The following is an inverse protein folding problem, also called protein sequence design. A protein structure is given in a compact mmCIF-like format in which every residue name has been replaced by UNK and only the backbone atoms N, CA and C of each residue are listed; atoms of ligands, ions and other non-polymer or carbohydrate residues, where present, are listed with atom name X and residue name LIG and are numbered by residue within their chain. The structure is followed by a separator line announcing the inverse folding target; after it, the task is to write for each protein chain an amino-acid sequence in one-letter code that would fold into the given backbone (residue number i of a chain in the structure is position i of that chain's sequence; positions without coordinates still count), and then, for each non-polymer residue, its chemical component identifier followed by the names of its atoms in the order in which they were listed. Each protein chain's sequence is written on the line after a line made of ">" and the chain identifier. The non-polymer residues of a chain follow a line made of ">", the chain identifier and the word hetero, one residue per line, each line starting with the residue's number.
data_IF_200513460778
#
_entry.id   IF_200513460778
#
_cell.length_a   1.000
_cell.length_b   1.000
_cell.length_c   1.000
_cell.angle_alpha   90.00
_cell.angle_beta   90.00
_cell.angle_gamma   90.00
#
_symmetry.space_group_name_H-M   'P 1'
#
loop_
_entity.id
_entity.type
_entity.pdbx_description
1 polymer ?
#
# COMPACT_ATOMS: atom_id res chain seq x y z
N UNK A 1 -4.34 -24.60 7.58
CA UNK A 1 -4.94 -23.09 6.58
C UNK A 1 -3.51 -22.28 6.65
N UNK A 2 -3.71 -21.41 5.73
CA UNK A 2 -2.95 -20.74 5.64
C UNK A 2 -3.43 -18.92 6.44
N UNK A 3 -2.65 -18.45 7.50
CA UNK A 3 -4.02 -17.42 8.06
C UNK A 3 -2.48 -15.75 7.67
N UNK A 4 -3.41 -15.06 7.92
CA UNK A 4 -2.86 -13.31 7.83
C UNK A 4 -1.52 -13.48 8.81
N UNK A 5 -1.63 -14.44 10.04
CA UNK A 5 -0.55 -14.07 10.36
C UNK A 5 0.97 -14.59 10.07
N UNK A 6 0.73 -15.82 9.41
CA UNK A 6 1.68 -17.08 8.96
C UNK A 6 2.32 -16.31 7.91
N UNK A 7 1.59 -15.15 7.00
CA UNK A 7 1.82 -14.74 5.70
C UNK A 7 2.47 -13.65 5.89
N UNK A 8 2.45 -12.68 6.84
CA UNK A 8 2.73 -11.52 7.78
C UNK A 8 4.34 -12.50 8.01
N UNK A 9 4.56 -13.57 9.09
CA UNK A 9 6.00 -13.81 9.53
C UNK A 9 6.79 -14.20 8.47
N UNK A 10 6.18 -14.95 7.25
CA UNK A 10 6.59 -15.12 5.95
C UNK A 10 7.44 -14.07 5.39
N UNK A 11 6.23 -13.12 4.83
CA UNK A 11 7.14 -11.53 4.68
C UNK A 11 8.04 -11.31 5.25
N UNK A 12 8.08 -11.39 6.76
CA UNK A 12 8.81 -10.37 7.33
C UNK A 12 10.66 -11.00 7.20
N UNK A 13 10.91 -12.26 7.10
CA UNK A 13 11.76 -13.48 6.76
C UNK A 13 12.12 -13.32 5.37
N UNK A 14 11.29 -12.58 4.32
CA UNK A 14 11.72 -12.81 3.04
C UNK A 14 12.75 -11.99 2.91
N UNK A 15 13.91 -12.85 2.11
CA UNK A 15 14.89 -12.49 1.03
C UNK A 15 15.10 -12.59 -0.24
N UNK A 16 14.48 -12.92 -0.98
CA UNK A 16 14.21 -13.26 -2.05
C UNK A 16 14.80 -12.46 -3.41
N UNK A 17 14.79 -11.16 -2.94
CA UNK A 17 15.36 -10.13 -3.88
C UNK A 17 16.69 -9.73 -3.10
N UNK A 18 18.08 -10.17 -4.02
CA UNK A 18 19.25 -9.49 -3.27
C UNK A 18 19.42 -8.76 -3.12
N UNK A 19 19.29 -7.20 -4.18
CA UNK A 19 19.30 -5.95 -4.37
C UNK A 19 18.72 -5.01 -3.28
N UNK A 20 17.28 -5.96 -3.10
CA UNK A 20 16.16 -5.23 -2.36
C UNK A 20 16.93 -5.12 -0.78
N UNK A 21 17.44 -6.96 -0.33
CA UNK A 21 17.81 -7.12 0.68
C UNK A 21 19.30 -6.41 1.19
N UNK A 22 19.70 -5.83 0.22
CA UNK A 22 20.71 -5.41 0.50
C UNK A 22 20.89 -4.01 0.72
N UNK A 23 19.84 -3.27 -0.24
CA UNK A 23 19.63 -1.76 0.16
C UNK A 23 18.56 -1.57 1.39
N UNK A 24 17.77 -2.37 1.94
CA UNK A 24 17.18 -1.97 2.75
C UNK A 24 17.69 -2.14 4.39
N UNK A 25 18.60 -3.45 4.24
CA UNK A 25 19.70 -3.33 5.46
C UNK A 25 20.78 -2.18 5.38
N UNK A 26 21.45 -2.10 4.28
CA UNK A 26 22.37 -1.26 3.94
C UNK A 26 22.07 0.29 4.84
N UNK A 27 20.73 0.62 3.98
CA UNK A 27 19.98 1.60 4.96
C UNK A 27 19.93 1.76 6.60
N UNK A 28 19.39 0.66 6.92
CA UNK A 28 19.28 0.79 8.15
C UNK A 28 20.38 0.80 8.95
N UNK A 29 21.66 0.29 8.56
CA UNK A 29 23.31 0.54 9.33
C UNK A 29 23.07 1.78 9.06
N UNK A 30 23.32 2.16 7.55
CA UNK A 30 23.90 3.57 7.95
C UNK A 30 23.08 5.03 8.30
N UNK A 31 22.06 4.73 8.36
CA UNK A 31 20.54 5.48 8.57
C UNK A 31 20.40 6.79 8.38
N UNK A 32 19.77 7.96 8.23
CA UNK A 32 19.97 9.48 8.51
C UNK A 32 20.34 10.23 9.17
N UNK A 33 21.21 11.24 9.03
CA UNK A 33 21.60 11.70 9.83
C UNK A 33 20.25 12.16 10.95
N UNK A 34 18.77 12.92 10.78
CA UNK A 34 17.93 12.90 11.37
C UNK A 34 16.92 12.15 12.06
N UNK A 35 17.59 10.93 11.77
CA UNK A 35 16.92 9.80 12.11
C UNK A 35 18.15 8.94 12.65
N UNK A 36 19.01 8.99 13.06
CA UNK A 36 20.76 8.20 13.69
C UNK A 36 20.24 7.54 15.05
N UNK A 37 19.47 8.22 15.58
CA UNK A 37 19.12 7.54 17.13
C UNK A 37 17.91 6.66 17.05
N UNK A 38 17.05 6.18 15.40
CA UNK A 38 15.93 5.48 15.72
C UNK A 38 16.64 3.81 15.32
N UNK A 39 15.73 3.28 15.89
CA UNK A 39 15.78 1.64 15.72
C UNK A 39 15.16 1.12 14.08
N UNK A 40 16.17 1.36 13.10
CA UNK A 40 15.37 0.75 12.36
C UNK A 40 14.81 -0.40 11.89
N UNK A 41 13.80 -0.64 11.30
CA UNK A 41 12.99 -2.16 10.95
C UNK A 41 14.01 -2.69 10.47
N UNK A 42 14.27 -2.27 8.85
CA UNK A 42 15.48 -2.98 8.26
C UNK A 42 14.80 -4.80 7.46
N UNK A 43 13.83 -4.69 7.58
CA UNK A 43 12.99 -5.93 7.26
C UNK A 43 11.93 -5.62 6.17
N UNK A 44 11.19 -6.75 5.26
CA UNK A 44 10.04 -6.48 4.24
C UNK A 44 8.78 -5.78 5.14
N UNK A 45 8.12 -5.37 5.05
CA UNK A 45 7.10 -4.88 5.98
C UNK A 45 5.68 -5.32 5.67
N UNK A 46 5.44 -5.89 6.05
CA UNK A 46 3.72 -6.55 6.36
C UNK A 46 2.82 -5.42 5.65
N UNK A 47 1.26 -5.82 5.29
CA UNK A 47 0.19 -4.78 5.30
C UNK A 47 -0.38 -4.55 6.70
N UNK A 48 -1.63 -3.10 7.23
CA UNK A 48 -1.84 -2.55 8.34
C UNK A 48 -3.06 -2.71 7.90
N UNK A 49 -3.72 -2.53 8.96
CA UNK A 49 -5.36 -2.04 9.07
C UNK A 49 -5.90 -3.22 9.47
N UNK A 50 -7.23 -2.60 9.19
CA UNK A 50 -8.38 -3.86 9.74
C UNK A 50 -8.53 -5.09 8.60
N UNK A 51 -8.40 -6.38 8.76
CA UNK A 51 -8.04 -7.16 8.00
C UNK A 51 -9.87 -8.14 7.78
N UNK A 52 -10.67 -7.33 8.12
CA UNK A 52 -12.31 -6.96 7.53
C UNK A 52 -12.76 -5.78 7.08
N UNK A 53 -11.74 -5.38 6.69
CA UNK A 53 -12.16 -3.89 6.02
C UNK A 53 -12.66 -3.97 4.57
N UNK A 54 -13.37 -3.55 3.73
CA UNK A 54 -13.72 -3.44 2.58
C UNK A 54 -12.77 -3.06 1.14
N UNK A 55 -12.53 -2.04 2.26
CA UNK A 55 -11.48 -1.33 1.38
C UNK A 55 -9.99 -1.50 1.63
N UNK A 56 -8.99 -2.14 0.36
CA UNK A 56 -7.39 -2.09 0.54
C UNK A 56 -6.99 -1.13 -0.56
N UNK A 57 -6.20 -0.23 0.21
CA UNK A 57 -4.81 0.60 -0.62
C UNK A 57 -3.63 -0.03 -0.61
N UNK A 58 -3.39 -0.10 -1.88
CA UNK A 58 -2.24 -0.73 -2.71
C UNK A 58 -1.42 0.69 -3.10
N UNK A 59 0.05 0.45 -2.39
CA UNK A 59 0.81 1.44 -2.66
C UNK A 59 2.13 0.54 -3.50
N UNK A 60 3.15 1.76 -3.69
CA UNK A 60 4.31 0.77 -4.73
C UNK A 60 5.47 -0.18 -3.59
N UNK A 61 5.76 0.87 -2.80
CA UNK A 61 6.47 0.08 -1.82
C UNK A 61 7.26 1.06 -0.77
N UNK A 62 8.04 0.55 0.34
CA UNK A 62 8.05 1.10 1.77
C UNK A 62 9.33 2.27 1.24
N UNK A 63 9.34 3.69 1.84
CA UNK A 63 10.24 4.65 1.87
C UNK A 63 11.12 4.35 2.57
N UNK A 64 12.33 4.22 2.05
CA UNK A 64 13.96 3.92 2.69
C UNK A 64 14.09 4.54 4.14
N UNK A 65 13.60 5.67 4.38
CA UNK A 65 13.36 6.55 5.71
C UNK A 65 11.94 6.61 6.26
N UNK A 66 10.86 5.82 5.95
CA UNK A 66 9.66 5.78 6.27
C UNK A 66 9.41 4.21 6.65
N UNK A 67 8.83 3.84 5.76
CA UNK A 67 8.15 2.10 6.20
C UNK A 67 9.76 1.19 6.81
N UNK A 68 10.68 1.86 5.62
CA UNK A 68 11.77 0.75 6.39
C UNK A 68 12.36 1.16 7.87
N UNK A 69 12.23 2.57 8.25
CA UNK A 69 12.56 2.90 9.60
C UNK A 69 11.92 2.33 10.11
N UNK A 70 10.35 2.47 10.09
CA UNK A 70 9.41 2.24 11.27
C UNK A 70 8.94 0.94 11.16
N UNK A 71 8.67 0.05 10.14
CA UNK A 71 8.37 -0.93 10.10
C UNK A 71 7.14 -1.27 9.90
N UNK A 72 6.22 0.44 9.33
CA UNK A 72 5.01 -0.06 9.15
C UNK A 72 4.83 0.84 7.83
N UNK A 73 3.31 0.49 7.02
CA UNK A 73 3.82 0.99 5.61
C UNK A 73 3.19 2.74 5.56
N UNK A 74 3.49 3.34 4.48
CA UNK A 74 3.08 4.86 5.07
C UNK A 74 3.36 5.34 6.31
N UNK A 75 4.40 5.31 7.10
CA UNK A 75 4.48 5.80 8.44
C UNK A 75 6.04 6.78 8.51
N UNK A 76 6.12 7.41 8.89
CA UNK A 76 6.90 8.39 9.23
C UNK A 76 7.82 9.26 7.94
N UNK A 77 6.85 9.14 7.08
CA UNK A 77 7.22 9.61 5.48
C UNK A 77 6.57 10.94 4.97
N UNK A 78 6.24 11.77 3.76
CA UNK A 78 5.70 12.75 3.84
C UNK A 78 4.45 11.93 2.92
N UNK A 79 4.81 10.78 2.39
CA UNK A 79 3.22 10.48 1.41
C UNK A 79 2.57 9.92 2.75
N UNK A 80 2.87 9.64 3.79
CA UNK A 80 2.20 8.89 5.07
C UNK A 80 1.41 9.66 5.53
N UNK A 81 2.08 11.21 5.47
CA UNK A 81 0.87 12.63 5.88
C UNK A 81 -0.20 12.89 5.23
N UNK A 82 0.26 12.58 4.25
CA UNK A 82 -0.92 12.50 2.79
C UNK A 82 -2.03 12.11 3.08
N UNK A 83 -1.63 10.96 2.99
CA UNK A 83 -2.37 9.35 3.26
C UNK A 83 -3.29 9.71 4.67
N UNK A 84 -2.83 9.40 5.43
CA UNK A 84 -3.27 8.72 6.74
C UNK A 84 -4.52 10.35 7.06
N UNK A 85 -4.09 11.38 6.72
CA UNK A 85 -4.70 12.53 6.99
C UNK A 85 -6.05 12.40 6.05
N UNK A 86 -6.10 12.21 4.51
CA UNK A 86 -7.26 11.62 3.68
C UNK A 86 -7.93 10.68 4.36
N UNK A 87 -7.32 9.89 4.78
CA UNK A 87 -7.97 8.33 5.59
C UNK A 87 -8.76 9.26 6.65
N UNK A 88 -8.34 9.65 7.53
CA UNK A 88 -8.66 10.23 8.71
C UNK A 88 -9.90 11.16 8.39
N UNK A 89 -10.01 12.25 7.45
CA UNK A 89 -11.25 12.91 6.92
C UNK A 89 -12.38 12.04 6.50
N UNK A 90 -11.96 10.74 6.20
CA UNK A 90 -13.33 10.28 4.90
C UNK A 90 -13.33 8.96 6.18
N UNK A 91 -12.97 9.14 7.41
CA UNK A 91 -13.29 8.30 8.36
C UNK A 91 -12.96 6.80 8.55
N UNK A 92 -11.68 6.76 7.81
CA UNK A 92 -11.36 5.03 8.15
C UNK A 92 -10.30 5.02 8.55
N UNK A 93 -9.05 6.43 9.65
CA UNK A 93 -8.32 6.33 10.47
C UNK A 93 -9.25 7.06 11.94
N UNK A 94 -8.50 6.27 13.07
CA UNK A 94 -8.74 7.39 13.91
C UNK A 94 -8.20 8.63 14.44
N UNK A 95 -7.38 8.95 13.66
CA UNK A 95 -5.87 10.11 13.84
C UNK A 95 -5.03 9.98 12.08
N UNK A 96 -4.87 11.68 12.10
CA UNK A 96 -4.38 12.07 10.75
C UNK A 96 -3.01 11.58 10.95
N UNK A 97 -2.34 11.27 11.51
CA UNK A 97 -1.39 11.17 11.36
C UNK A 97 -0.55 9.87 11.95
N UNK A 98 1.28 9.50 11.58
CA UNK A 98 1.47 8.35 11.35
C UNK A 98 2.86 8.40 11.19
N UNK A 99 3.03 8.30 12.65
CA UNK A 99 4.87 8.85 12.85
C UNK A 99 5.61 7.45 13.06
N UNK A 100 5.34 6.73 14.38
CA UNK A 100 5.95 5.10 14.39
C UNK A 100 5.03 4.38 14.43
N UNK A 101 5.43 3.10 14.34
CA UNK A 101 3.86 1.75 14.63
C UNK A 101 3.58 1.45 15.65
N UNK A 102 3.97 2.30 16.74
CA UNK A 102 3.53 2.33 18.34
C UNK A 102 2.48 3.62 18.89
N UNK A 103 1.91 4.59 17.80
CA UNK A 103 1.83 6.13 17.58
C UNK A 103 0.15 5.68 18.51
N UNK A 104 -0.38 5.05 17.98
CA UNK A 104 -2.09 4.08 18.58
C UNK A 104 -3.07 4.96 17.17
N UNK A 105 -2.29 4.58 16.29
CA UNK A 105 -2.99 4.80 14.66
C UNK A 105 -3.81 3.17 14.67
N UNK A 106 -5.01 3.31 14.46
CA UNK A 106 -5.87 2.19 13.90
C UNK A 106 -6.55 2.76 12.60
N UNK A 107 -6.86 1.31 11.87
CA UNK A 107 -7.66 1.72 10.89
C UNK A 107 -8.93 1.04 10.97
N UNK A 108 -10.28 1.25 10.80
CA UNK A 108 -11.42 0.95 10.32
C UNK A 108 -11.80 0.69 9.19
N UNK A 109 -12.63 -0.67 8.53
CA UNK A 109 -12.57 -0.76 6.75
C UNK A 109 -12.23 -0.30 6.03
N UNK A 110 -10.46 -0.63 6.60
CA UNK A 110 -9.64 -0.33 5.41
C UNK A 110 -7.94 -0.85 5.96
N UNK A 111 -7.52 -1.77 4.56
CA UNK A 111 -6.48 -1.86 4.82
C UNK A 111 -5.21 -1.62 4.16
N UNK A 112 -4.08 -1.52 4.15
CA UNK A 112 -2.83 -0.87 3.22
C UNK A 112 -2.10 -1.78 3.54
N UNK A 113 -1.50 -2.29 2.11
CA UNK A 113 -0.58 -2.55 2.26
C UNK A 113 0.32 -2.68 0.40
N UNK A 114 1.85 -2.92 0.32
CA UNK A 114 2.09 -2.77 -0.73
C UNK A 114 2.91 -3.69 -1.89
N UNK A 115 2.81 -3.44 -3.24
CA UNK A 115 3.41 -4.27 -4.17
C UNK A 115 4.78 -5.13 -3.63
N UNK A 116 5.36 -4.03 -4.08
CA UNK A 116 6.77 -4.57 -2.99
C UNK A 116 6.80 -4.23 -1.17
N UNK A 117 7.64 -5.17 -0.68
CA UNK A 117 7.45 -5.25 0.33
C UNK A 117 8.93 -4.65 0.96
N UNK A 118 9.87 -4.18 0.26
CA UNK A 118 11.33 -3.86 0.93
C UNK A 118 11.78 -2.87 0.40
N UNK A 119 12.32 -1.55 1.02
CA UNK A 119 12.34 -0.53 0.53
C UNK A 119 13.60 -0.49 -0.82
N UNK A 120 13.09 -0.22 -2.26
CA UNK A 120 13.79 0.31 -3.54
C UNK A 120 15.18 1.17 -3.03
N UNK A 121 15.74 1.09 -3.86
CA UNK A 121 16.87 2.13 -3.76
C UNK A 121 15.99 3.32 -4.73
N UNK A 122 16.52 4.58 -4.62
CA UNK A 122 15.69 5.66 -5.18
C UNK A 122 14.08 5.51 -5.49
N UNK A 123 13.80 4.47 -4.29
CA UNK A 123 11.86 4.13 -4.36
C UNK A 123 11.43 3.97 -5.46
N UNK A 124 12.47 2.72 -6.61
CA UNK A 124 12.23 2.57 -8.01
C UNK A 124 12.65 1.07 -7.39
N UNK A 125 11.42 0.26 -7.16
CA UNK A 125 11.50 -1.21 -7.94
C UNK A 125 11.58 -1.42 -9.17
N UNK A 126 12.27 -2.81 -9.17
CA UNK A 126 11.96 -3.11 -11.15
C UNK A 126 10.88 -3.98 -11.18
N UNK A 127 10.74 -4.17 -12.23
CA UNK A 127 9.50 -4.96 -12.71
C UNK A 127 9.73 -6.39 -12.32
N UNK A 128 10.74 -6.87 -12.06
CA UNK A 128 10.84 -8.54 -12.14
C UNK A 128 10.79 -8.38 -10.12
N UNK A 129 11.00 -7.66 -9.73
CA UNK A 129 11.28 -7.56 -8.08
C UNK A 129 9.72 -6.88 -7.35
N UNK A 130 8.68 -6.24 -8.38
CA UNK A 130 7.14 -6.34 -8.43
C UNK A 130 7.10 -7.69 -8.40
N UNK A 131 7.20 -8.66 -9.32
CA UNK A 131 6.87 -9.46 -9.86
C UNK A 131 7.28 -11.15 -9.11
N UNK A 132 8.26 -10.85 -8.68
CA UNK A 132 8.55 -12.20 -7.35
C UNK A 132 7.85 -11.41 -6.45
N UNK A 133 7.29 -10.11 -6.36
CA UNK A 133 6.70 -9.88 -4.85
C UNK A 133 5.31 -9.95 -4.77
N UNK A 134 4.83 -9.84 -5.78
CA UNK A 134 3.33 -9.88 -6.17
C UNK A 134 2.62 -11.15 -5.50
N UNK A 135 3.27 -12.44 -5.96
CA UNK A 135 3.27 -13.50 -4.85
C UNK A 135 2.57 -13.67 -3.57
N UNK A 136 2.83 -12.46 -2.68
CA UNK A 136 2.70 -12.21 -1.67
C UNK A 136 1.00 -11.39 -1.25
N UNK A 137 0.49 -10.61 -2.43
CA UNK A 137 -0.47 -10.12 -2.44
C UNK A 137 -1.36 -10.91 -2.93
N UNK A 138 -0.89 -12.02 -4.02
CA UNK A 138 -1.97 -12.80 -4.34
C UNK A 138 -2.15 -14.16 -3.08
N UNK A 139 -1.52 -14.17 -2.21
CA UNK A 139 -2.26 -14.64 -0.85
C UNK A 139 -2.61 -13.82 -0.05
N UNK A 140 -2.17 -12.74 -0.08
CA UNK A 140 -2.62 -12.16 1.00
C UNK A 140 -4.34 -11.66 0.98
N UNK A 141 -4.75 -11.20 -0.85
CA UNK A 141 -5.99 -10.29 -0.84
C UNK A 141 -6.99 -11.30 -0.86
N UNK A 142 -6.92 -13.05 -0.75
CA UNK A 142 -7.95 -13.91 -0.37
C UNK A 142 -8.33 -14.06 0.67
N UNK A 143 -7.36 -13.75 1.64
CA UNK A 143 -7.68 -13.59 3.60
C UNK A 143 -8.06 -12.40 4.01
N UNK A 144 -8.23 -11.18 2.95
CA UNK A 144 -8.86 -10.11 3.31
C UNK A 144 -10.60 -10.20 2.72
N UNK A 145 -11.49 -11.33 3.14
CA UNK A 145 -12.20 -12.02 2.33
C UNK A 145 -13.59 -10.45 2.06
N UNK A 146 -13.54 -9.73 3.09
CA UNK A 146 -14.33 -8.42 2.82
C UNK A 146 -14.12 -7.02 1.69
N UNK A 147 -12.81 -7.32 1.27
CA UNK A 147 -12.51 -6.48 0.22
C UNK A 147 -13.07 -6.41 -1.21
N UNK A 148 -13.82 -5.01 -1.30
CA UNK A 148 -14.28 -4.99 -2.52
C UNK A 148 -14.15 -3.94 -3.39
N UNK A 149 -13.12 -3.17 -2.95
CA UNK A 149 -12.94 -2.05 -3.40
C UNK A 149 -11.09 -1.50 -3.27
N UNK A 150 -10.37 -1.45 -4.13
CA UNK A 150 -9.04 -1.75 -4.20
C UNK A 150 -8.45 0.57 -5.00
N UNK A 151 -7.93 0.82 -4.13
CA UNK A 151 -7.41 1.83 -4.13
C UNK A 151 -5.89 1.62 -4.57
N UNK A 152 -5.44 2.12 -5.74
CA UNK A 152 -4.36 1.80 -6.69
C UNK A 152 -3.44 3.35 -6.54
N UNK A 153 -2.84 3.22 -5.41
CA UNK A 153 -1.95 4.59 -5.46
C UNK A 153 -0.58 4.53 -6.62
N UNK A 154 -0.94 5.00 -7.61
CA UNK A 154 -0.01 5.31 -8.65
C UNK A 154 -0.18 4.06 -9.57
N UNK A 155 0.33 4.39 -10.83
CA UNK A 155 0.02 3.34 -12.63
C UNK A 155 0.97 1.95 -12.25
N UNK A 156 2.10 2.09 -11.27
CA UNK A 156 2.54 0.79 -10.38
C UNK A 156 1.75 0.00 -9.84
N UNK A 157 1.23 0.80 -8.77
CA UNK A 157 0.20 -0.47 -8.16
C UNK A 157 -0.83 -0.81 -8.86
N UNK A 158 -1.62 0.20 -9.48
CA UNK A 158 -2.37 -0.28 -10.48
C UNK A 158 -2.32 -1.44 -11.51
N UNK A 159 -1.32 -1.74 -11.69
CA UNK A 159 -0.27 -2.68 -12.69
C UNK A 159 -0.32 -4.00 -11.53
N UNK A 160 0.55 -3.52 -11.13
CA UNK A 160 0.10 -4.72 -9.78
C UNK A 160 -0.89 -5.32 -9.01
N UNK A 161 -1.52 -4.55 -9.09
CA UNK A 161 -3.50 -5.05 -8.79
C UNK A 161 -3.97 -6.44 -9.82
N UNK A 162 -3.97 -5.11 -11.17
CA UNK A 162 -4.25 -6.05 -12.25
C UNK A 162 -3.64 -7.35 -12.63
N UNK A 163 -2.41 -7.50 -12.23
CA UNK A 163 -1.32 -8.33 -12.52
C UNK A 163 -1.75 -9.41 -11.67
N UNK A 164 -1.89 -9.49 -10.15
CA UNK A 164 -2.52 -9.99 -8.99
C UNK A 164 -4.01 -10.60 -9.50
N UNK A 165 -4.64 -9.85 -9.47
CA UNK A 165 -6.31 -10.72 -10.17
C UNK A 165 -5.89 -11.20 -11.38
N UNK A 166 -5.26 -11.22 -12.51
CA UNK A 166 -5.02 -12.15 -13.39
C UNK A 166 -4.25 -13.43 -12.64
N UNK A 167 -3.56 -13.62 -11.48
CA UNK A 167 -3.31 -14.66 -11.19
C UNK A 167 -4.28 -15.24 -10.53
N UNK A 168 -5.58 -14.55 -9.77
CA UNK A 168 -6.62 -14.88 -9.34
C UNK A 168 -7.54 -15.34 -9.86
N UNK A 169 -8.10 -15.76 -11.38
CA UNK A 169 -8.57 -15.91 -12.57
C UNK A 169 -9.71 -15.19 -12.19
N UNK A 170 -8.96 -13.65 -12.18
CA UNK A 170 -10.04 -12.49 -12.39
C UNK A 170 -9.33 -11.08 -13.69
N UNK A 171 -8.71 -11.95 -14.45
CA UNK A 171 -8.15 -11.09 -15.27
C UNK A 171 -9.04 -10.00 -16.11
N UNK A 172 -8.81 -9.33 -16.30
CA UNK A 172 -9.52 -8.28 -17.49
C UNK A 172 -9.35 -8.82 -19.11
N UNK A 173 -10.40 -8.74 -19.71
CA UNK A 173 -10.10 -9.21 -21.36
C UNK A 173 -9.56 -8.06 -21.88
N UNK A 174 -9.65 -6.74 -21.47
CA UNK A 174 -8.69 -5.52 -21.59
C UNK A 174 -7.97 -5.18 -20.43
N UNK A 175 -6.89 -4.38 -20.99
CA UNK A 175 -6.31 -4.06 -19.60
C UNK A 175 -6.92 -2.32 -19.47
N UNK A 176 -7.38 -2.49 -18.47
CA UNK A 176 -7.98 -0.52 -18.19
C UNK A 176 -6.53 0.40 -17.63
N UNK A 177 -6.95 1.18 -18.64
CA UNK A 177 -5.83 2.04 -18.65
C UNK A 177 -5.65 3.10 -17.36
N UNK A 178 -4.37 3.33 -16.84
CA UNK A 178 -4.13 4.08 -15.00
C UNK A 178 -4.69 5.44 -15.55
N UNK A 179 -5.68 6.00 -14.29
CA UNK A 179 -5.74 7.29 -14.23
C UNK A 179 -6.20 8.06 -13.00
N UNK A 180 -5.76 8.82 -12.87
CA UNK A 180 -7.02 9.74 -11.55
C UNK A 180 -8.60 9.50 -11.06
N UNK A 181 -8.71 8.58 -10.37
CA UNK A 181 -9.94 9.07 -10.10
C UNK A 181 -11.17 7.34 -11.01
N UNK A 182 -10.10 7.31 -12.43
CA UNK A 182 -10.59 5.76 -13.08
C UNK A 182 -10.84 4.62 -12.42
N UNK A 183 -12.01 4.14 -12.81
CA UNK A 183 -12.75 3.08 -11.67
C UNK A 183 -12.51 1.89 -12.60
N UNK A 184 -12.55 0.70 -12.42
CA UNK A 184 -12.38 -0.53 -13.52
C UNK A 184 -13.01 -1.54 -11.78
N UNK A 185 -14.27 -2.19 -12.54
CA UNK A 185 -14.70 -3.45 -12.43
C UNK A 185 -13.97 -4.56 -12.76
N UNK A 186 -13.27 -5.58 -11.89
CA UNK A 186 -12.40 -6.83 -12.49
C UNK A 186 -12.62 -8.25 -11.69
N UNK A 187 -13.90 -8.98 -12.05
CA UNK A 187 -14.27 -9.65 -11.31
C UNK A 187 -14.99 -9.37 -10.31
N UNK A 188 -14.75 -9.52 -8.76
CA UNK A 188 -15.43 -9.41 -7.65
C UNK A 188 -15.15 -8.00 -6.82
N UNK A 189 -14.04 -7.36 -7.47
CA UNK A 189 -13.34 -6.25 -7.15
C UNK A 189 -13.56 -5.06 -8.19
N UNK A 190 -13.59 -3.83 -7.63
CA UNK A 190 -13.64 -2.68 -7.86
C UNK A 190 -12.20 -1.91 -8.12
N UNK A 191 -11.47 -1.85 -8.96
CA UNK A 191 -10.53 -0.89 -8.58
C UNK A 191 -10.87 0.61 -9.06
N UNK A 192 -9.74 1.07 -7.72
CA UNK A 192 -9.40 3.56 -7.70
C UNK A 192 -9.04 3.43 -8.05
N UNK A 193 -8.21 4.02 -9.21
CA UNK A 193 -7.09 4.66 -9.67
C UNK A 193 -7.19 6.39 -8.76
N UNK A 194 -5.34 6.16 -8.16
CA UNK A 194 -5.33 7.77 -7.71
C UNK A 194 -3.67 8.07 -7.93
N UNK A 195 -3.57 9.55 -7.94
CA UNK A 195 -1.52 9.95 -8.12
C UNK A 195 -1.41 9.41 -6.91
N UNK A 196 -0.40 8.82 -6.63
CA UNK A 196 0.53 8.35 -5.75
C UNK A 196 0.69 9.84 -5.10
N UNK A 197 0.49 9.70 -3.36
CA UNK A 197 0.99 11.13 -2.79
C UNK A 197 2.57 10.71 -2.17
N UNK A 198 3.53 11.49 -3.27
CA UNK A 198 4.91 11.46 -3.18
C UNK A 198 4.96 12.73 -3.47
N UNK A 199 6.26 12.92 -2.82
CA UNK A 199 6.61 14.41 -2.97
C UNK A 199 6.36 15.44 -4.40
N UNK A 200 7.09 14.56 -5.36
CA UNK A 200 6.92 15.01 -6.38
C UNK A 200 5.54 15.33 -7.13
N UNK A 201 4.73 14.51 -7.07
CA UNK A 201 3.06 14.92 -7.19
C UNK A 201 2.44 15.71 -6.30
N UNK A 202 2.63 16.15 -4.79
CA UNK A 202 2.27 17.19 -4.26
C UNK A 202 2.98 18.41 -3.94
N UNK A 203 4.06 18.30 -4.68
CA UNK A 203 4.90 19.15 -4.60
C UNK A 203 4.66 20.50 -6.07
N UNK A 204 4.17 19.39 -7.42
CA UNK A 204 3.98 20.13 -8.10
C UNK A 204 2.38 20.29 -8.48
N UNK A 205 1.61 19.90 -7.85
CA UNK A 205 0.14 20.26 -7.39
C UNK A 205 -0.67 19.25 -8.48
N UNK A 206 0.33 18.42 -9.13
CA UNK A 206 -0.76 16.96 -9.54
C UNK A 206 -1.31 16.68 -9.05
N UNK A 207 -1.06 15.99 -7.89
CA UNK A 207 -1.82 15.91 -6.55
C UNK A 207 -2.34 16.85 -5.96
N UNK A 208 -3.71 17.54 -5.57
CA UNK A 208 -4.04 17.68 -4.59
C UNK A 208 -4.59 17.74 -3.24
N UNK A 209 -4.67 18.14 -1.92
CA UNK A 209 -5.78 17.45 -0.77
C UNK A 209 -7.08 17.40 -1.45
N UNK A 210 -7.55 18.21 -1.85
CA UNK A 210 -9.25 17.71 -2.25
C UNK A 210 -8.97 16.62 -3.13
N UNK A 211 -7.82 16.46 -4.07
CA UNK A 211 -8.20 15.16 -4.95
C UNK A 211 -7.96 14.02 -4.05
N UNK A 212 -7.28 13.55 -3.78
CA UNK A 212 -7.43 12.53 -2.55
C UNK A 212 -8.23 12.62 -2.08
N UNK A 213 -8.95 13.50 -1.34
CA UNK A 213 -10.38 13.20 -0.22
C UNK A 213 -11.23 12.36 -1.19
N UNK A 214 -11.33 12.88 -2.01
CA UNK A 214 -12.60 12.98 -3.09
C UNK A 214 -12.33 11.42 -3.43
N UNK A 215 -10.69 10.96 -3.72
CA UNK A 215 -10.68 9.04 -3.88
C UNK A 215 -11.09 8.38 -2.83
N UNK A 216 -10.96 8.99 -1.49
CA UNK A 216 -11.72 8.02 -0.18
C UNK A 216 -12.91 8.27 -0.43
N UNK A 217 -13.43 9.46 -0.26
CA UNK A 217 -15.00 9.94 -0.29
C UNK A 217 -15.34 8.46 -1.28
N UNK A 218 -15.04 8.61 -2.44
CA UNK A 218 -15.37 7.56 -3.44
C UNK A 218 -15.84 5.97 -2.83
N UNK A 219 -14.23 5.63 -2.63
CA UNK A 219 -13.88 4.79 -2.49
C UNK A 219 -14.95 3.91 -0.78
N UNK A 220 -15.03 4.59 -0.03
CA UNK A 220 -16.14 4.48 1.10
C UNK A 220 -17.91 4.30 0.40
N UNK A 221 -18.22 4.99 -0.30
CA UNK A 221 -19.33 4.89 -0.93
C UNK A 221 -19.56 3.93 -2.14
N UNK A 222 -18.62 3.01 -2.73
CA UNK A 222 -18.28 2.11 -3.11
C UNK A 222 -18.36 0.89 -2.50
N UNK A 223 -17.99 0.81 -1.26
CA UNK A 223 -17.62 0.10 -0.32
C UNK A 223 -18.98 -0.27 0.33
N UNK A 224 -19.82 0.48 0.37
CA UNK A 224 -21.26 1.04 0.70
C UNK A 224 -22.27 -0.13 0.33
N UNK A 225 -21.91 0.28 -1.06
CA UNK A 225 -22.76 -0.24 -2.43
C UNK A 225 -22.60 -1.69 -2.93
N UNK A 226 -21.55 -1.80 -2.45
CA UNK A 226 -21.06 -3.56 -2.19
C UNK A 226 -21.90 -4.49 -1.51
N UNK A 227 -22.39 -4.06 -1.15
CA UNK A 227 -23.06 -4.74 0.33
C UNK A 227 -24.81 -5.27 0.10
N UNK A 228 -25.16 -4.69 -1.84
CA UNK A 228 -26.73 -4.60 -1.69
C UNK A 228 -27.02 -5.74 -2.87
N UNK A 229 -25.78 -6.28 -3.04
CA UNK A 229 -25.72 -7.41 -3.99
C UNK A 229 -25.50 -8.27 -3.51
#
# INVERSE_FOLDING_TARGET
>A
MVTLKLLNDEIVACRRCPRLTAWREQVALDKRKSYRDDDYWGKPITGFGDPRGRVLVLGLAPAAHGGNRTGRVFTGDRSGDWLFAALHRAGFANQPTSIHRHDGLRLTDCYITACVRCAPPANRPTIDERDECLHYLVRELPLLKKVRVIVCLGGFAWDGALRTLARLDHGPGKKPAFGHGVEAAIGPYLLLGSYHPSQQNTFTGRLTRQMLDRIFKRARLLAARAHVQ
#
